data_IF_270001758769
#
_entry.id   IF_270001758769
#
_cell.length_a   1.000
_cell.length_b   1.000
_cell.length_c   1.000
_cell.angle_alpha   90.00
_cell.angle_beta   90.00
_cell.angle_gamma   90.00
#
_symmetry.space_group_name_H-M   'P 1'
#
loop_
_entity.id
_entity.type
_entity.pdbx_description
1 polymer ?
#
# COMPACT_ATOMS: atom_id res chain seq x y z
N UNK A 1 -40.14 -86.88 -2.06
CA UNK A 1 -41.00 -86.18 -3.72
C UNK A 1 -40.56 -85.28 -3.82
N UNK A 2 -38.95 -85.95 -5.35
CA UNK A 2 -39.12 -86.31 -6.63
C UNK A 2 -39.71 -85.07 -7.20
N UNK A 3 -38.80 -84.69 -8.25
CA UNK A 3 -39.07 -84.95 -9.40
C UNK A 3 -37.71 -83.83 -9.93
N UNK A 4 -36.75 -84.68 -10.39
CA UNK A 4 -35.89 -83.73 -11.74
C UNK A 4 -36.54 -83.53 -12.99
N UNK A 5 -35.73 -82.87 -13.41
CA UNK A 5 -35.37 -82.19 -15.16
C UNK A 5 -34.48 -82.01 -16.27
N UNK A 6 -34.15 -82.53 -16.52
CA UNK A 6 -33.38 -81.54 -17.45
C UNK A 6 -33.61 -81.19 -18.45
N UNK A 7 -32.91 -80.40 -19.20
CA UNK A 7 -32.36 -79.85 -20.53
C UNK A 7 -32.29 -78.25 -21.10
N UNK A 8 -31.18 -78.98 -21.55
CA UNK A 8 -30.70 -78.12 -22.89
C UNK A 8 -29.84 -77.00 -22.73
N UNK A 9 -28.30 -77.13 -23.10
CA UNK A 9 -27.35 -76.41 -24.02
C UNK A 9 -27.96 -75.60 -24.99
N UNK A 10 -27.91 -74.73 -24.87
CA UNK A 10 -27.70 -73.51 -26.49
C UNK A 10 -26.77 -72.70 -26.22
N UNK A 11 -25.86 -72.70 -27.13
CA UNK A 11 -24.73 -71.74 -27.57
C UNK A 11 -24.93 -70.37 -28.03
N UNK A 12 -24.92 -69.58 -27.39
CA UNK A 12 -24.99 -68.19 -28.26
C UNK A 12 -23.43 -67.60 -28.38
N UNK A 13 -22.67 -67.19 -29.56
CA UNK A 13 -21.66 -66.23 -29.71
C UNK A 13 -22.13 -65.26 -29.70
N UNK A 14 -21.35 -64.42 -28.62
CA UNK A 14 -21.02 -63.32 -28.00
C UNK A 14 -20.20 -62.80 -29.09
N UNK A 15 -20.12 -61.78 -29.91
CA UNK A 15 -19.58 -60.94 -30.59
C UNK A 15 -19.21 -60.21 -29.62
N UNK A 16 -17.80 -59.84 -29.53
CA UNK A 16 -16.58 -58.66 -28.96
C UNK A 16 -16.88 -57.78 -29.79
N UNK A 17 -17.42 -56.76 -29.25
CA UNK A 17 -17.71 -54.92 -29.21
C UNK A 17 -16.23 -54.70 -28.46
N UNK A 18 -15.36 -54.27 -29.52
CA UNK A 18 -14.05 -53.66 -29.10
C UNK A 18 -14.12 -51.79 -29.28
N UNK A 19 -14.47 -51.16 -27.57
CA UNK A 19 -14.54 -49.52 -27.62
C UNK A 19 -13.04 -49.13 -28.16
N UNK A 20 -12.94 -48.15 -29.19
CA UNK A 20 -12.13 -47.48 -29.64
C UNK A 20 -12.24 -46.08 -29.05
N UNK A 21 -11.45 -46.22 -27.85
CA UNK A 21 -11.04 -44.87 -27.58
C UNK A 21 -10.48 -44.26 -28.02
N UNK A 22 -11.14 -43.23 -28.10
CA UNK A 22 -10.58 -41.74 -29.36
C UNK A 22 -10.00 -40.73 -28.20
N UNK A 23 -8.56 -41.25 -28.14
CA UNK A 23 -7.59 -40.25 -27.26
C UNK A 23 -7.70 -39.00 -27.70
N UNK A 24 -8.77 -38.18 -27.11
CA UNK A 24 -8.09 -36.38 -27.21
C UNK A 24 -7.33 -35.89 -26.31
N UNK A 25 -6.43 -35.80 -27.50
CA UNK A 25 -4.61 -35.23 -27.29
C UNK A 25 -5.35 -33.57 -26.94
N UNK A 26 -5.65 -32.90 -25.59
CA UNK A 26 -6.01 -31.62 -25.48
C UNK A 26 -4.44 -31.60 -25.38
N UNK A 27 -4.20 -30.28 -26.60
CA UNK A 27 -2.90 -29.69 -26.93
C UNK A 27 -3.88 -28.04 -25.39
N UNK A 28 -2.85 -28.31 -24.07
CA UNK A 28 -2.64 -27.23 -23.02
C UNK A 28 -1.65 -26.04 -23.72
N UNK A 29 -2.26 -25.60 -23.97
CA UNK A 29 -1.24 -24.12 -24.54
C UNK A 29 -0.60 -23.83 -23.07
N UNK A 30 0.72 -23.99 -22.56
CA UNK A 30 0.87 -23.30 -21.96
C UNK A 30 1.36 -21.94 -22.09
N UNK A 31 0.33 -21.15 -21.44
CA UNK A 31 0.87 -20.04 -21.62
C UNK A 31 2.15 -19.31 -20.90
N UNK A 32 3.05 -19.07 -21.86
CA UNK A 32 4.21 -18.66 -21.56
C UNK A 32 4.15 -17.59 -20.73
N UNK A 33 4.28 -17.13 -19.53
CA UNK A 33 4.55 -16.26 -18.49
C UNK A 33 5.40 -15.26 -19.39
N UNK A 34 4.81 -14.22 -19.64
CA UNK A 34 5.98 -12.85 -20.17
C UNK A 34 7.23 -12.79 -19.04
N UNK A 35 8.32 -12.59 -19.94
CA UNK A 35 9.61 -12.83 -19.23
C UNK A 35 9.57 -11.51 -18.02
N UNK A 36 9.86 -11.89 -16.89
CA UNK A 36 10.01 -10.57 -15.60
C UNK A 36 11.32 -9.54 -16.84
N UNK A 37 10.38 -8.34 -16.24
CA UNK A 37 11.28 -7.27 -16.56
C UNK A 37 12.89 -7.68 -16.44
N UNK A 38 13.57 -7.19 -16.57
CA UNK A 38 15.01 -6.91 -16.78
C UNK A 38 15.22 -6.28 -15.55
N UNK A 39 16.47 -6.42 -14.54
CA UNK A 39 16.59 -5.12 -13.78
C UNK A 39 17.41 -3.98 -14.31
N UNK A 40 16.89 -3.18 -14.20
CA UNK A 40 17.53 -1.61 -14.80
C UNK A 40 18.92 -1.14 -14.70
N UNK A 41 19.65 -0.88 -15.81
CA UNK A 41 21.65 -0.68 -15.84
C UNK A 41 21.46 0.69 -15.06
N UNK A 42 22.96 0.22 -14.24
CA UNK A 42 23.59 1.67 -13.47
C UNK A 42 23.60 2.70 -14.41
N UNK A 43 23.54 3.04 -15.48
CA UNK A 43 22.35 3.74 -16.54
C UNK A 43 21.42 4.37 -16.29
N UNK A 44 20.04 3.65 -16.15
CA UNK A 44 18.96 3.74 -16.10
C UNK A 44 18.39 4.18 -14.40
N UNK A 45 19.51 3.54 -13.80
CA UNK A 45 19.00 4.15 -12.36
C UNK A 45 19.56 5.08 -12.06
N UNK A 46 20.85 5.99 -12.35
CA UNK A 46 21.42 7.14 -12.25
C UNK A 46 20.67 8.11 -13.35
N UNK A 47 19.93 7.44 -14.59
CA UNK A 47 18.76 8.71 -14.70
C UNK A 47 17.96 8.95 -14.07
N UNK A 48 17.20 7.74 -13.56
CA UNK A 48 16.10 7.81 -12.07
C UNK A 48 16.45 8.57 -11.49
N UNK A 49 17.65 8.59 -11.06
CA UNK A 49 17.83 9.19 -9.55
C UNK A 49 17.90 10.69 -9.91
N UNK A 50 18.40 10.89 -11.30
CA UNK A 50 19.12 12.45 -11.56
C UNK A 50 17.44 13.21 -11.43
N UNK A 51 16.45 12.62 -11.88
CA UNK A 51 14.74 12.81 -11.93
C UNK A 51 14.63 13.47 -10.88
N UNK A 52 14.81 12.15 -9.81
CA UNK A 52 14.16 12.32 -8.58
C UNK A 52 14.93 13.54 -7.91
N UNK A 53 16.24 14.06 -8.16
CA UNK A 53 16.48 15.02 -7.48
C UNK A 53 16.02 15.90 -8.12
N UNK A 54 15.76 16.72 -9.27
CA UNK A 54 15.25 17.81 -9.90
C UNK A 54 13.37 17.88 -9.89
N UNK A 55 12.70 16.46 -9.85
CA UNK A 55 11.62 16.41 -9.70
C UNK A 55 10.64 15.34 -8.46
N UNK A 56 11.09 15.42 -7.52
CA UNK A 56 10.62 14.29 -6.54
C UNK A 56 9.26 14.83 -6.14
N UNK A 57 8.38 13.76 -5.89
CA UNK A 57 7.05 13.35 -5.68
C UNK A 57 6.98 13.06 -4.79
N UNK A 58 5.28 14.19 -4.44
CA UNK A 58 4.74 14.17 -3.23
C UNK A 58 4.25 13.02 -3.08
N UNK A 59 3.58 12.32 -2.07
CA UNK A 59 2.82 11.10 -1.76
C UNK A 59 1.25 11.61 -2.64
N UNK A 60 0.81 10.40 -3.00
CA UNK A 60 -0.48 10.68 -4.11
C UNK A 60 -0.53 11.46 -5.18
N UNK A 61 0.88 12.11 -5.28
CA UNK A 61 1.08 13.00 -6.56
C UNK A 61 0.04 12.42 -7.84
N UNK A 62 0.95 10.92 -7.98
CA UNK A 62 0.66 9.58 -9.17
C UNK A 62 -1.08 8.96 -9.31
N UNK A 63 -1.07 8.76 -8.18
CA UNK A 63 -2.65 8.47 -7.31
C UNK A 63 -3.52 9.27 -8.35
N UNK A 64 -3.37 10.78 -8.04
CA UNK A 64 -4.21 12.29 -8.76
C UNK A 64 -4.16 12.17 -9.82
N UNK A 65 -3.07 11.77 -10.55
CA UNK A 65 -2.71 12.07 -11.92
C UNK A 65 -3.50 10.79 -12.56
N UNK A 66 -3.32 9.28 -12.26
CA UNK A 66 -3.75 8.33 -12.85
C UNK A 66 -5.13 8.04 -12.84
N UNK A 67 -5.92 8.34 -11.39
CA UNK A 67 -7.16 7.88 -11.33
C UNK A 67 -7.77 9.17 -10.98
N UNK A 68 -7.65 10.89 -10.87
CA UNK A 68 -8.21 11.44 -10.49
C UNK A 68 -8.00 12.52 -9.41
N UNK A 69 -9.17 13.30 -9.34
CA UNK A 69 -9.45 13.82 -8.18
C UNK A 69 -11.21 14.26 -8.48
N UNK A 70 -11.86 13.15 -7.59
CA UNK A 70 -13.27 13.27 -7.09
C UNK A 70 -13.81 14.38 -5.87
N UNK A 71 -12.91 14.65 -5.27
CA UNK A 71 -13.58 15.49 -4.08
C UNK A 71 -13.89 16.89 -4.34
N UNK A 72 -14.97 16.91 -3.84
CA UNK A 72 -16.09 18.16 -3.61
C UNK A 72 -15.83 19.14 -2.26
N UNK A 73 -16.05 19.88 -2.10
CA UNK A 73 -16.10 20.79 -0.45
C UNK A 73 -17.13 19.82 0.15
N UNK A 74 -18.22 18.86 -0.36
CA UNK A 74 -19.18 18.28 0.39
C UNK A 74 -18.80 17.19 0.85
N UNK A 75 -17.60 16.34 -0.28
CA UNK A 75 -17.31 14.90 -0.08
C UNK A 75 -15.71 15.57 1.36
N UNK A 76 -15.30 16.98 1.05
CA UNK A 76 -14.24 17.14 2.06
C UNK A 76 -14.85 16.84 3.66
N UNK A 77 -16.34 17.48 3.44
CA UNK A 77 -16.39 17.83 4.94
C UNK A 77 -17.32 16.60 5.48
N UNK A 78 -17.70 15.61 4.31
CA UNK A 78 -17.75 14.30 4.25
C UNK A 78 -16.89 13.11 5.35
N UNK A 79 -15.55 13.45 4.52
CA UNK A 79 -14.70 12.72 4.82
C UNK A 79 -13.97 13.11 6.65
N UNK A 80 -14.33 14.11 7.04
CA UNK A 80 -14.38 14.84 8.38
C UNK A 80 -15.16 14.45 9.74
N UNK A 81 -16.12 13.71 8.91
CA UNK A 81 -17.18 13.27 9.42
C UNK A 81 -17.18 11.78 10.03
N UNK A 82 -17.10 11.40 11.56
CA UNK A 82 -17.21 9.71 11.51
C UNK A 82 -17.31 8.43 10.92
N UNK A 83 -16.36 7.95 10.08
CA UNK A 83 -17.44 7.39 9.61
C UNK A 83 -17.25 5.95 10.02
N UNK A 84 -18.48 5.39 10.21
CA UNK A 84 -18.70 3.97 10.79
C UNK A 84 -17.77 2.80 10.65
N UNK A 85 -16.64 2.97 11.30
CA UNK A 85 -15.96 1.31 11.15
C UNK A 85 -16.74 0.53 11.67
N UNK A 86 -16.33 -0.72 11.54
CA UNK A 86 -17.54 -1.62 10.76
C UNK A 86 -17.35 -2.06 12.62
N UNK A 87 -18.68 -1.73 12.87
CA UNK A 87 -18.93 -0.86 14.48
C UNK A 87 -18.95 -2.52 15.40
N UNK A 88 -18.14 -2.46 16.52
CA UNK A 88 -18.71 -2.44 17.43
C UNK A 88 -19.98 -1.49 18.22
N UNK A 89 -21.17 -2.31 18.83
CA UNK A 89 -22.00 -1.29 18.71
C UNK A 89 -21.60 -0.73 20.06
N UNK A 90 -21.73 0.47 19.94
CA UNK A 90 -22.13 1.66 20.63
C UNK A 90 -20.97 2.62 21.00
N UNK A 91 -19.88 2.71 20.01
CA UNK A 91 -19.13 3.71 19.77
C UNK A 91 -19.19 4.97 18.71
N UNK A 92 -19.58 6.19 18.79
CA UNK A 92 -19.89 6.79 17.85
C UNK A 92 -18.22 6.81 17.12
N UNK A 93 -18.14 6.35 15.97
CA UNK A 93 -16.76 6.32 15.00
C UNK A 93 -16.04 7.79 15.14
N UNK A 94 -15.51 8.02 16.08
CA UNK A 94 -13.97 9.27 16.04
C UNK A 94 -13.27 9.13 14.98
N UNK A 95 -12.81 10.08 14.53
CA UNK A 95 -12.34 10.74 13.55
C UNK A 95 -10.84 12.00 13.74
N UNK A 96 -9.61 11.56 13.41
CA UNK A 96 -8.80 12.65 14.07
C UNK A 96 -8.13 13.44 12.32
N UNK A 97 -8.35 14.22 12.35
CA UNK A 97 -7.88 14.61 11.30
C UNK A 97 -6.59 14.85 11.07
N UNK A 98 -5.44 14.70 9.96
CA UNK A 98 -4.35 15.05 9.63
C UNK A 98 -4.07 15.49 8.22
N UNK A 99 -2.72 15.32 7.94
CA UNK A 99 -2.34 15.75 6.50
C UNK A 99 -0.56 14.88 6.39
N UNK A 100 -0.35 14.76 5.25
CA UNK A 100 1.30 14.94 4.78
C UNK A 100 1.50 15.71 4.21
N UNK A 101 3.00 15.91 3.72
CA UNK A 101 3.34 17.18 3.36
C UNK A 101 4.97 16.64 3.24
N UNK A 102 5.71 17.03 1.83
CA UNK A 102 6.87 16.90 1.67
C UNK A 102 7.38 18.29 0.83
N UNK A 103 8.55 18.73 -0.14
CA UNK A 103 9.52 19.61 -0.05
C UNK A 103 8.32 20.98 -0.71
N UNK A 104 7.23 20.31 -1.36
CA UNK A 104 6.54 21.16 -2.04
C UNK A 104 6.39 22.60 -1.13
N UNK A 105 5.85 22.02 0.19
CA UNK A 105 5.18 23.17 1.43
C UNK A 105 6.38 23.71 2.15
N UNK A 106 7.29 23.10 1.36
CA UNK A 106 8.64 24.25 1.94
C UNK A 106 8.35 24.38 3.78
N UNK A 107 8.75 25.42 4.48
CA UNK A 107 8.49 25.74 5.65
C UNK A 107 7.13 25.69 6.07
N UNK A 108 6.76 24.97 7.07
CA UNK A 108 5.54 25.12 7.27
C UNK A 108 5.39 25.75 8.54
N UNK A 109 3.84 26.91 8.65
CA UNK A 109 2.87 26.97 9.70
C UNK A 109 2.30 26.21 10.33
N UNK A 110 2.94 25.14 11.42
CA UNK A 110 2.52 24.32 11.92
C UNK A 110 1.18 24.89 12.78
N UNK A 111 1.24 26.34 13.12
CA UNK A 111 0.27 26.69 14.40
C UNK A 111 -0.95 27.18 13.15
N UNK A 112 -0.99 27.35 12.21
CA UNK A 112 -1.99 27.14 11.74
C UNK A 112 -2.51 26.49 11.50
N UNK A 113 -2.28 24.85 10.76
CA UNK A 113 -2.95 23.72 11.09
C UNK A 113 -2.97 23.12 12.16
N UNK A 114 -2.59 23.32 13.13
CA UNK A 114 -2.70 23.44 14.67
C UNK A 114 -4.60 23.94 14.71
N UNK A 115 -4.66 25.11 14.61
CA UNK A 115 -5.69 26.14 14.61
C UNK A 115 -7.05 25.11 14.12
N UNK A 116 -6.96 24.56 12.98
CA UNK A 116 -7.78 24.26 11.85
C UNK A 116 -7.88 23.05 12.10
N UNK A 117 -7.70 22.23 13.27
CA UNK A 117 -8.32 20.96 14.07
C UNK A 117 -7.07 19.78 13.20
N UNK A 118 -6.07 20.10 12.56
CA UNK A 118 -4.85 18.86 12.32
C UNK A 118 -4.15 18.82 13.52
N UNK A 119 -4.32 17.08 13.97
CA UNK A 119 -3.51 16.46 14.62
C UNK A 119 -2.18 15.58 14.73
N UNK A 120 -2.44 15.39 13.13
CA UNK A 120 -1.43 14.29 12.60
C UNK A 120 -0.67 14.80 11.92
N UNK A 121 0.66 14.39 11.53
CA UNK A 121 1.45 14.46 9.62
C UNK A 121 2.24 13.63 9.85
N UNK A 122 2.23 13.55 8.67
CA UNK A 122 3.45 12.15 8.02
C UNK A 122 4.32 13.07 6.82
N UNK A 123 5.38 13.20 7.20
CA UNK A 123 6.32 14.28 6.27
C UNK A 123 7.81 13.31 5.54
N UNK A 124 7.32 13.57 4.33
CA UNK A 124 8.48 13.24 3.43
C UNK A 124 10.07 13.18 4.18
N UNK A 125 10.43 12.39 4.17
CA UNK A 125 12.08 12.11 4.81
C UNK A 125 12.71 11.58 3.65
N UNK A 126 12.78 10.64 2.70
CA UNK A 126 13.45 10.23 1.54
C UNK A 126 12.71 9.55 0.34
N UNK A 127 13.64 9.33 -0.85
CA UNK A 127 12.61 8.92 -2.40
C UNK A 127 14.05 8.37 -2.65
N UNK A 128 13.97 6.71 -3.19
CA UNK A 128 15.06 5.77 -3.82
C UNK A 128 16.06 6.06 -2.48
N UNK A 129 17.00 5.86 -2.75
CA UNK A 129 18.46 5.66 -2.04
C UNK A 129 19.43 7.48 -2.07
N UNK A 130 18.04 8.09 -2.78
CA UNK A 130 19.84 8.97 -3.20
C UNK A 130 18.52 10.79 -2.63
N UNK A 131 17.64 10.19 -2.95
CA UNK A 131 16.75 11.78 -2.01
C UNK A 131 16.19 11.69 -0.56
N UNK A 132 17.01 12.81 0.06
CA UNK A 132 16.32 13.56 1.15
C UNK A 132 15.83 14.48 1.14
N UNK A 133 14.50 14.94 1.71
CA UNK A 133 13.80 16.46 1.90
C UNK A 133 14.54 16.93 2.57
N UNK A 134 14.70 18.72 1.92
CA UNK A 134 15.40 19.89 2.15
C UNK A 134 14.90 20.26 3.63
N UNK A 135 13.65 20.18 3.40
CA UNK A 135 12.66 20.73 4.40
C UNK A 135 12.44 20.05 5.84
N UNK A 136 12.94 18.21 5.70
CA UNK A 136 12.10 17.53 6.34
C UNK A 136 12.96 17.98 8.10
N UNK A 137 13.94 18.58 8.47
CA UNK A 137 13.79 19.53 9.71
C UNK A 137 12.76 20.34 10.37
N UNK A 138 12.63 21.25 9.63
CA UNK A 138 11.35 21.81 9.88
C UNK A 138 10.20 21.37 10.30
N UNK A 139 10.05 20.63 9.26
CA UNK A 139 8.39 19.58 8.93
C UNK A 139 8.05 18.86 10.07
N UNK A 140 9.48 18.12 10.25
CA UNK A 140 9.19 16.62 11.34
C UNK A 140 9.09 17.48 12.69
N UNK A 141 10.37 18.33 12.92
CA UNK A 141 10.55 18.75 14.27
C UNK A 141 9.25 20.24 14.49
N UNK A 142 9.40 20.73 13.74
CA UNK A 142 8.22 22.39 13.81
C UNK A 142 6.84 21.53 14.11
N UNK A 143 6.43 20.26 13.48
CA UNK A 143 4.93 19.28 13.61
C UNK A 143 5.07 19.14 15.33
N UNK A 144 5.92 18.35 15.35
CA UNK A 144 6.37 17.51 16.82
C UNK A 144 6.09 19.14 17.97
N UNK A 145 6.88 20.27 17.79
CA UNK A 145 7.43 21.50 18.76
C UNK A 145 5.98 21.64 19.04
N UNK A 146 4.70 21.87 17.87
CA UNK A 146 3.70 22.64 17.94
C UNK A 146 2.55 21.64 18.53
N UNK A 147 2.75 19.86 18.88
CA UNK A 147 1.77 18.84 19.33
C UNK A 147 1.42 17.98 18.50
N UNK A 148 1.77 18.53 17.21
CA UNK A 148 1.48 17.11 16.67
C UNK A 148 1.88 15.82 16.77
N UNK A 149 1.17 14.09 16.62
CA UNK A 149 1.61 12.98 16.56
C UNK A 149 1.90 13.35 15.01
N UNK A 150 3.39 12.91 14.71
CA UNK A 150 4.06 13.11 13.80
C UNK A 150 5.45 11.37 12.75
N UNK A 151 4.75 11.37 12.03
CA UNK A 151 5.42 10.23 11.40
C UNK A 151 6.79 11.07 10.18
N UNK A 152 7.51 9.78 9.52
CA UNK A 152 8.37 9.70 8.32
C UNK A 152 7.52 9.00 6.98
N UNK A 153 7.99 9.99 5.93
CA UNK A 153 7.31 8.79 5.08
C UNK A 153 8.86 8.41 3.95
N UNK A 154 8.80 7.39 2.94
CA UNK A 154 9.42 7.17 2.18
C UNK A 154 8.65 6.60 0.87
N UNK A 155 8.94 7.76 -0.41
CA UNK A 155 8.44 6.98 -1.47
C UNK A 155 9.27 6.10 -1.80
N UNK A 156 8.55 4.91 -2.66
CA UNK A 156 9.63 3.97 -3.10
C UNK A 156 9.87 4.07 -3.96
N UNK A 157 11.01 3.57 -4.78
CA UNK A 157 11.24 3.09 -5.90
C UNK A 157 11.78 1.69 -6.32
N UNK A 158 10.81 0.91 -6.55
CA UNK A 158 11.26 -0.49 -6.12
C UNK A 158 12.03 -1.37 -7.57
N UNK A 159 12.39 -0.89 -8.59
CA UNK A 159 13.36 -0.90 -9.87
C UNK A 159 14.59 -0.01 -9.75
N UNK A 160 14.74 0.52 -8.40
CA UNK A 160 16.12 1.27 -8.46
C UNK A 160 17.36 -0.07 -7.18
N UNK A 161 16.64 -0.02 -6.58
CA UNK A 161 17.42 -0.58 -5.08
C UNK A 161 16.43 -1.37 -4.61
N UNK A 162 17.05 -2.72 -4.11
CA UNK A 162 16.35 -3.59 -3.11
C UNK A 162 15.16 -2.99 -1.72
N UNK A 163 14.36 -3.35 -1.06
CA UNK A 163 13.60 -3.09 -0.43
C UNK A 163 14.63 -2.77 1.05
N UNK A 164 15.20 -3.52 1.07
CA UNK A 164 16.21 -3.76 2.33
C UNK A 164 16.92 -2.08 2.15
N UNK A 165 17.05 -2.14 0.99
CA UNK A 165 18.13 -0.61 0.98
C UNK A 165 18.28 0.49 0.85
N UNK A 166 16.51 0.54 0.52
CA UNK A 166 15.68 1.86 0.77
C UNK A 166 14.82 1.98 2.07
N UNK A 167 14.77 0.81 3.00
CA UNK A 167 14.31 0.67 4.49
C UNK A 167 15.30 1.09 5.10
N UNK A 168 16.81 0.92 4.68
CA UNK A 168 17.80 1.48 5.65
C UNK A 168 18.07 2.90 5.21
N UNK A 169 17.93 3.42 4.38
CA UNK A 169 18.57 4.40 3.83
C UNK A 169 17.06 5.51 4.88
N UNK A 170 16.36 5.01 4.32
CA UNK A 170 14.91 5.85 5.05
C UNK A 170 15.50 6.15 6.23
N UNK A 171 15.47 4.72 7.81
CA UNK A 171 15.34 4.70 9.23
C UNK A 171 16.80 5.69 9.42
N UNK A 172 17.87 5.98 7.76
CA UNK A 172 18.92 6.54 8.69
C UNK A 172 18.90 8.30 8.15
N UNK A 173 17.35 8.49 7.49
CA UNK A 173 17.43 9.76 7.10
C UNK A 173 16.26 10.28 7.67
N UNK A 174 15.51 9.69 8.48
CA UNK A 174 14.71 10.58 9.44
C UNK A 174 13.45 9.48 9.31
N UNK A 175 13.29 8.15 9.12
CA UNK A 175 12.20 7.17 9.09
C UNK A 175 11.99 6.10 10.61
N UNK A 176 13.15 7.06 11.24
CA UNK A 176 13.42 5.75 12.30
C UNK A 176 12.10 6.19 13.64
N UNK A 177 12.13 5.42 14.27
CA UNK A 177 10.74 5.42 15.35
C UNK A 177 10.99 5.38 16.97
N UNK A 178 10.69 6.29 17.65
CA UNK A 178 11.01 6.21 19.11
C UNK A 178 10.01 6.21 19.52
N UNK A 179 9.42 5.42 20.72
CA UNK A 179 8.49 5.33 21.97
C UNK A 179 8.09 6.49 22.73
N UNK A 180 8.02 7.91 22.25
CA UNK A 180 7.62 8.92 22.78
C UNK A 180 6.24 9.64 22.77
N UNK A 181 5.46 8.88 22.26
CA UNK A 181 4.05 9.06 22.51
C UNK A 181 3.64 9.61 21.48
N UNK A 182 4.67 10.12 20.38
CA UNK A 182 3.99 11.69 19.46
C UNK A 182 4.91 11.14 18.32
N UNK A 183 5.91 9.65 18.10
CA UNK A 183 6.56 8.93 16.77
C UNK A 183 5.15 8.28 16.10
N UNK A 184 4.49 8.60 15.14
CA UNK A 184 4.10 7.33 14.59
C UNK A 184 5.23 6.81 13.62
N UNK A 185 4.71 4.96 13.42
CA UNK A 185 5.64 4.32 13.11
C UNK A 185 5.96 4.94 11.05
N UNK A 186 6.98 4.79 10.06
CA UNK A 186 7.19 5.35 9.24
C UNK A 186 6.27 4.72 8.49
N UNK A 187 6.05 5.14 6.99
CA UNK A 187 5.09 4.82 5.94
C UNK A 187 5.57 4.42 4.84
N UNK A 188 5.14 3.53 4.43
CA UNK A 188 5.86 3.33 2.89
C UNK A 188 4.95 3.57 1.81
N UNK A 189 5.64 4.44 1.19
CA UNK A 189 4.71 4.74 0.16
C UNK A 189 4.87 4.29 -1.67
N UNK A 190 3.56 3.29 -1.45
CA UNK A 190 3.57 2.44 -2.47
C UNK A 190 2.58 3.11 -3.55
N UNK A 191 2.86 3.77 -4.57
CA UNK A 191 1.54 4.52 -5.86
C UNK A 191 2.21 3.95 -7.61
N UNK A 192 1.82 4.41 -8.35
CA UNK A 192 2.39 4.81 -9.44
C UNK A 192 3.44 5.06 -10.03
N UNK A 193 4.50 4.53 -10.88
CA UNK A 193 5.64 5.05 -11.37
C UNK A 193 5.86 6.28 -12.16
N UNK A 194 6.30 7.37 -11.26
CA UNK A 194 6.54 8.12 -12.36
C UNK A 194 7.72 8.20 -13.31
N UNK A 195 8.49 7.38 -13.08
CA UNK A 195 9.17 7.13 -13.87
C UNK A 195 9.54 6.36 -15.18
N UNK A 196 8.32 5.98 -15.21
CA UNK A 196 8.15 4.83 -16.47
C UNK A 196 6.89 3.50 -15.87
N UNK A 197 6.89 2.62 -16.13
CA UNK A 197 6.02 1.19 -16.66
C UNK A 197 5.13 1.32 -14.59
N UNK A 198 3.82 1.35 -14.50
CA UNK A 198 2.77 1.40 -13.69
C UNK A 198 3.36 0.99 -12.49
N UNK A 199 3.76 -0.36 -12.43
CA UNK A 199 4.14 -1.47 -11.36
C UNK A 199 6.00 -1.38 -11.48
N UNK A 200 6.56 -0.61 -11.79
CA UNK A 200 8.28 -0.66 -12.14
C UNK A 200 8.48 -1.52 -12.64
N UNK A 201 7.81 -1.84 -13.92
CA UNK A 201 8.60 -3.24 -14.33
C UNK A 201 8.40 -4.12 -13.59
N UNK A 202 7.96 -4.22 -12.97
CA UNK A 202 8.00 -5.71 -12.05
C UNK A 202 6.82 -6.53 -12.00
N UNK A 203 6.97 -8.05 -11.94
CA UNK A 203 5.42 -8.79 -11.67
C UNK A 203 5.16 -8.65 -10.06
N UNK A 204 4.26 -9.24 -10.18
CA UNK A 204 3.31 -9.02 -9.00
C UNK A 204 4.05 -9.81 -7.83
N UNK A 205 4.45 -10.87 -8.03
CA UNK A 205 5.29 -11.50 -7.28
C UNK A 205 6.75 -11.39 -7.04
N UNK A 206 6.96 -10.10 -7.81
CA UNK A 206 8.49 -9.42 -7.71
C UNK A 206 8.60 -8.12 -6.65
N UNK A 207 7.41 -7.50 -7.09
CA UNK A 207 6.65 -6.18 -6.07
C UNK A 207 6.28 -6.86 -4.76
N UNK A 208 5.66 -7.89 -4.50
CA UNK A 208 5.30 -8.32 -3.41
C UNK A 208 6.65 -8.62 -2.53
N UNK A 209 7.45 -9.20 -3.19
CA UNK A 209 9.26 -9.68 -2.95
C UNK A 209 9.60 -8.66 -2.15
N UNK A 210 9.90 -7.88 -2.97
CA UNK A 210 10.11 -5.69 -2.50
C UNK A 210 9.87 -5.43 -1.47
N UNK A 211 8.41 -5.40 -1.61
CA UNK A 211 7.80 -4.83 -0.11
C UNK A 211 8.07 -5.59 1.47
N UNK A 212 8.35 -6.86 0.87
CA UNK A 212 8.12 -7.52 1.99
C UNK A 212 9.45 -7.47 2.65
N UNK A 213 10.72 -7.18 2.14
CA UNK A 213 12.25 -6.80 2.13
C UNK A 213 12.13 -5.63 2.71
N UNK A 214 11.64 -4.65 1.97
CA UNK A 214 11.60 -3.02 2.99
C UNK A 214 11.23 -3.63 4.38
N UNK A 215 9.77 -4.26 4.31
CA UNK A 215 8.84 -3.90 5.63
C UNK A 215 9.40 -4.82 6.78
N UNK A 216 10.18 -6.11 6.38
CA UNK A 216 11.03 -7.10 7.47
C UNK A 216 12.12 -5.96 8.21
N UNK A 217 13.00 -5.66 7.44
CA UNK A 217 14.20 -4.74 7.01
C UNK A 217 13.54 -3.38 8.32
N UNK A 218 12.62 -2.46 7.64
CA UNK A 218 12.14 -1.42 8.97
C UNK A 218 11.80 -2.04 9.95
N UNK A 219 11.14 -2.95 9.98
CA UNK A 219 10.74 -3.76 11.60
C UNK A 219 11.98 -4.42 12.26
N UNK A 220 12.83 -4.85 11.71
CA UNK A 220 13.96 -5.32 12.35
C UNK A 220 14.93 -4.10 12.79
N UNK A 221 14.89 -3.18 11.98
CA UNK A 221 16.04 -1.65 12.26
C UNK A 221 14.90 -1.00 13.70
N UNK A 222 13.25 -0.85 13.54
CA UNK A 222 12.83 0.04 14.39
C UNK A 222 11.74 -0.54 15.46
N UNK A 223 11.54 -1.97 15.12
CA UNK A 223 10.97 -2.76 16.57
C UNK A 223 9.18 -2.33 15.79
N UNK A 224 8.81 -1.78 14.51
CA UNK A 224 7.87 -1.53 14.07
C UNK A 224 7.30 -1.87 12.89
N UNK A 225 6.19 -1.96 12.47
CA UNK A 225 5.96 -2.48 11.23
C UNK A 225 5.26 -1.03 10.53
N UNK A 226 5.91 -0.64 9.50
CA UNK A 226 5.87 0.19 8.55
C UNK A 226 4.25 0.35 8.43
N UNK A 227 3.76 1.37 8.27
CA UNK A 227 2.36 1.60 7.52
C UNK A 227 2.47 1.73 5.91
N UNK A 228 1.75 1.10 5.31
CA UNK A 228 1.72 1.06 3.47
C UNK A 228 0.69 1.96 3.35
N UNK A 229 1.25 2.67 2.28
CA UNK A 229 0.02 3.41 1.51
C UNK A 229 0.41 3.31 -0.02
N UNK A 230 -1.30 3.33 -0.51
CA UNK A 230 -1.63 2.99 -1.52
C UNK A 230 -2.54 3.27 -1.59
N UNK A 231 -3.14 3.49 -3.14
CA UNK A 231 -4.59 3.20 -3.65
C UNK A 231 -4.96 1.81 -4.20
N UNK A 232 -6.01 1.32 -4.06
CA UNK A 232 -6.85 0.12 -4.25
C UNK A 232 -6.49 -0.59 -5.67
N UNK A 233 -6.35 0.49 -6.72
CA UNK A 233 -6.38 0.08 -7.84
C UNK A 233 -4.57 0.21 -8.28
N UNK A 234 -3.88 0.67 -7.29
CA UNK A 234 -2.50 0.11 -7.62
C UNK A 234 -2.03 -1.14 -7.30
N UNK A 235 -2.58 -1.28 -5.86
CA UNK A 235 -2.00 -2.34 -4.91
C UNK A 235 -3.09 -3.49 -6.01
N UNK A 236 -4.16 -3.80 -6.51
CA UNK A 236 -4.56 -4.96 -7.02
C UNK A 236 -4.23 -5.31 -7.89
N UNK A 237 -3.63 -3.95 -8.75
CA UNK A 237 -2.72 -4.11 -10.11
C UNK A 237 -1.10 -4.77 -9.80
N UNK A 238 -0.88 -4.46 -9.17
CA UNK A 238 0.50 -4.52 -8.89
C UNK A 238 1.31 -5.34 -7.69
N UNK A 239 0.77 -6.00 -6.91
CA UNK A 239 0.81 -7.15 -5.60
C UNK A 239 0.12 -7.86 -5.18
N UNK A 240 0.93 -9.25 -5.02
CA UNK A 240 -0.19 -10.05 -4.86
C UNK A 240 0.12 -10.46 -3.86
N UNK A 241 0.37 -10.43 -2.76
CA UNK A 241 1.17 -10.49 -1.21
C UNK A 241 -0.18 -10.01 -0.18
N UNK A 242 -0.11 -10.48 0.66
CA UNK A 242 -0.89 -9.77 2.29
C UNK A 242 -0.06 -9.33 3.29
N UNK A 243 -0.33 -8.24 3.29
CA UNK A 243 -0.09 -7.45 4.36
C UNK A 243 -0.68 -6.92 5.92
N UNK A 244 -2.33 -7.24 5.65
CA UNK A 244 -3.09 -6.75 6.44
C UNK A 244 -3.16 -6.95 8.00
N UNK A 245 -1.99 -8.22 8.44
CA UNK A 245 -2.26 -8.98 9.57
C UNK A 245 -1.14 -7.97 10.06
N UNK A 246 -0.13 -7.36 9.54
CA UNK A 246 0.98 -6.65 10.06
C UNK A 246 1.15 -5.02 9.74
N UNK A 247 0.85 -4.70 8.88
CA UNK A 247 0.67 -3.24 8.31
C UNK A 247 -0.45 -2.69 8.23
N UNK A 248 -0.58 -1.81 9.40
CA UNK A 248 -1.41 -0.67 8.89
C UNK A 248 -1.96 -0.04 7.68
N UNK A 249 -2.90 0.04 7.36
CA UNK A 249 -3.17 0.61 5.98
C UNK A 249 -3.46 1.96 5.82
N UNK A 250 -2.59 2.65 5.07
CA UNK A 250 -3.07 4.34 4.73
C UNK A 250 -3.42 3.93 2.96
N UNK A 251 -4.92 4.39 3.16
CA UNK A 251 -5.71 4.25 1.82
C UNK A 251 -5.99 5.55 0.90
N UNK A 252 -5.49 5.65 0.11
CA UNK A 252 -5.89 6.72 -1.08
C UNK A 252 -7.32 6.68 -1.74
N UNK A 253 -7.58 8.00 -1.82
CA UNK A 253 -8.94 7.79 -2.92
C UNK A 253 -9.43 9.38 -2.89
N UNK A 254 -9.24 10.21 -3.25
CA UNK A 254 -9.78 11.59 -3.44
C UNK A 254 -11.24 11.10 -3.83
N UNK A 255 -12.08 11.23 -2.72
CA UNK A 255 -13.53 10.84 -3.39
C UNK A 255 -14.62 11.33 -1.91
N UNK A 256 -15.62 11.04 -1.73
CA UNK A 256 -16.44 11.08 -0.70
C UNK A 256 -16.19 9.95 0.18
N UNK A 257 -15.75 8.74 -0.09
CA UNK A 257 -15.42 7.82 0.97
C UNK A 257 -13.89 7.00 0.55
N UNK A 258 -13.34 6.24 1.75
CA UNK A 258 -12.59 5.31 0.97
C UNK A 258 -12.41 4.59 0.04
N UNK A 259 -13.78 3.96 -0.50
CA UNK A 259 -14.15 3.14 -0.73
C UNK A 259 -13.92 1.83 -0.31
N UNK A 260 -14.13 0.65 -2.06
CA UNK A 260 -13.33 -0.85 -1.54
C UNK A 260 -12.18 -0.42 -1.20
N UNK A 261 -11.56 -1.29 -0.63
CA UNK A 261 -10.41 -1.53 0.08
C UNK A 261 -8.63 -2.36 -0.76
N UNK A 262 -7.70 -2.60 -0.59
CA UNK A 262 -6.97 -3.44 -1.26
C UNK A 262 -6.92 -4.42 -0.67
N UNK A 263 -7.24 -5.58 -1.58
CA UNK A 263 -7.41 -6.98 -0.97
C UNK A 263 -6.82 -7.29 -0.13
N UNK A 264 -7.57 -8.39 1.05
CA UNK A 264 -7.20 -8.76 2.63
C UNK A 264 -7.14 -7.84 3.51
N UNK A 265 -7.18 -6.40 3.12
CA UNK A 265 -7.38 -5.26 4.26
C UNK A 265 -9.16 -5.06 4.70
N UNK A 266 -9.54 -5.82 5.66
CA UNK A 266 -10.92 -5.17 6.61
C UNK A 266 -10.98 -3.85 6.76
N UNK A 267 -10.14 -2.87 6.95
CA UNK A 267 -10.08 -1.83 7.45
C UNK A 267 -9.31 -0.91 6.94
N UNK A 268 -9.32 -0.07 6.91
CA UNK A 268 -8.14 1.08 6.72
C UNK A 268 -7.65 2.07 7.91
N UNK A 269 -6.42 2.12 8.24
CA UNK A 269 -5.95 3.56 9.76
C UNK A 269 -6.12 5.13 9.18
N UNK A 270 -5.81 4.96 7.95
CA UNK A 270 -6.14 6.34 7.78
C UNK A 270 -6.24 6.20 6.11
N UNK A 271 -7.35 7.20 5.50
CA UNK A 271 -7.49 7.85 4.61
C UNK A 271 -7.15 9.22 4.14
N UNK A 272 -6.22 9.63 2.79
CA UNK A 272 -6.16 10.45 2.19
C UNK A 272 -7.17 10.89 1.47
N UNK A 273 -7.62 11.59 1.61
CA UNK A 273 -9.24 12.23 0.82
C UNK A 273 -9.14 13.23 -0.09
N UNK A 274 -8.08 13.76 0.06
CA UNK A 274 -8.21 15.06 -1.22
C UNK A 274 -6.56 15.19 -0.97
N UNK A 275 -5.92 16.48 -2.14
CA UNK A 275 -4.71 16.93 -2.55
C UNK A 275 -5.17 18.52 -2.12
N UNK A 276 -6.16 19.04 -1.89
CA UNK A 276 -6.56 20.61 -1.79
C UNK A 276 -6.75 21.23 -0.63
N UNK A 277 -6.38 21.85 -0.15
CA UNK A 277 -5.69 22.88 -1.07
C UNK A 277 -4.09 22.32 -0.88
N UNK A 278 -4.08 21.30 0.19
CA UNK A 278 -2.53 20.27 0.14
C UNK A 278 -3.22 18.76 0.62
N UNK A 279 -2.53 17.81 0.79
CA UNK A 279 -2.76 16.68 0.96
C UNK A 279 -3.16 16.20 2.41
N UNK A 280 -4.63 16.14 2.52
CA UNK A 280 -5.86 15.85 3.54
C UNK A 280 -5.91 14.34 4.33
N UNK A 281 -5.55 14.31 4.96
CA UNK A 281 -5.66 12.96 5.69
C UNK A 281 -6.78 12.56 6.80
N UNK A 282 -7.69 11.55 7.09
CA UNK A 282 -8.14 11.12 8.31
C UNK A 282 -7.77 10.09 8.83
N UNK A 283 -7.64 9.77 10.33
CA UNK A 283 -6.98 8.54 11.26
C UNK A 283 -8.46 8.02 11.39
N UNK A 284 -8.90 6.74 11.03
CA UNK A 284 -10.38 5.80 11.29
C UNK A 284 -10.10 5.52 12.72
N UNK A 285 -10.23 6.66 13.90
CA UNK A 285 -10.03 6.26 15.41
C UNK A 285 -10.18 7.61 16.44
N UNK A 286 -10.67 7.21 17.71
CA UNK A 286 -10.36 8.93 18.25
C UNK A 286 -9.08 8.98 18.35
N UNK A 287 -8.66 9.79 18.67
CA UNK A 287 -7.55 10.60 19.54
C UNK A 287 -6.34 9.29 20.35
N UNK A 288 -6.75 8.68 21.28
CA UNK A 288 -6.50 8.06 21.99
C UNK A 288 -5.96 6.60 20.89
N UNK A 289 -6.27 6.18 20.18
CA UNK A 289 -5.62 5.14 18.88
C UNK A 289 -4.90 5.73 18.19
N UNK A 290 -5.13 6.81 17.78
CA UNK A 290 -3.89 7.62 17.54
C UNK A 290 -2.49 7.65 18.05
N UNK A 291 -2.69 7.87 19.32
CA UNK A 291 -1.90 7.90 20.40
C UNK A 291 -1.11 6.38 20.95
N UNK A 292 -2.07 5.68 20.77
CA UNK A 292 -1.92 4.05 20.73
C UNK A 292 -0.68 3.46 19.43
N UNK A 293 -1.59 3.63 18.47
CA UNK A 293 -0.36 3.40 17.22
C UNK A 293 1.01 4.09 17.66
N UNK A 294 1.03 5.43 17.76
CA UNK A 294 2.34 6.25 18.11
C UNK A 294 3.31 5.46 19.29
N UNK A 295 3.13 4.91 20.35
CA UNK A 295 3.46 4.04 21.04
C UNK A 295 3.74 2.83 21.41
N UNK A 296 2.88 2.08 20.20
CA UNK A 296 3.45 0.45 19.97
C UNK A 296 2.50 0.03 19.98
#
# INVERSE_FOLDING_TARGET
MSTSRRGRRTALLSALTVPVVALLLGASTEATAAPAASPLSAREINAVNTDIQANNHAMGSQIRRVEGDQSTPETKAAAQQPQPAAALPNQVAATVAGMDVASYQGNVNWGNWWSQGKRFVWTKATESTSYTNPYFAQQYNGSYNQGFIRGAYHFATPNTSSGAAQATYFVAHGGGWSADGKTLPGALDMEYNPYGATCYGLSKASMTAWIKDFHDTYHAKTGRWPVIYTSTNWWNQCVSGDFSSTAPLWVARYASSAGTLPYNWGYYTVWQYTSSPLDQDTFNGAYDRLQALANG
#
